data_IF_163439786560
#
_entry.id   IF_163439786560
#
_cell.length_a   1.000
_cell.length_b   1.000
_cell.length_c   1.000
_cell.angle_alpha   90.00
_cell.angle_beta   90.00
_cell.angle_gamma   90.00
#
_symmetry.space_group_name_H-M   'P 1'
#
loop_
_entity.id
_entity.type
_entity.pdbx_description
1 polymer ?
#
# COMPACT_ATOMS: atom_id res chain seq x y z
N UNK A 1 11.59 1.84 6.75
CA UNK A 1 11.02 1.57 8.36
C UNK A 1 9.58 1.89 8.48
N UNK A 2 8.29 1.42 8.84
CA UNK A 2 7.13 1.19 9.34
C UNK A 2 6.88 1.57 10.34
N UNK A 3 6.14 2.85 10.34
CA UNK A 3 5.88 3.58 11.86
C UNK A 3 4.30 3.68 12.17
N UNK A 4 3.94 3.95 12.99
CA UNK A 4 2.62 4.24 13.26
C UNK A 4 1.28 3.07 13.38
N UNK A 5 1.72 1.43 13.09
CA UNK A 5 1.21 0.56 13.02
C UNK A 5 0.97 -0.86 13.56
N UNK A 6 0.82 -1.47 14.49
CA UNK A 6 1.04 -2.31 15.55
C UNK A 6 1.67 -3.71 14.88
N UNK A 7 2.42 -4.68 15.09
CA UNK A 7 2.89 -5.95 14.72
C UNK A 7 1.94 -6.88 14.02
N UNK A 8 0.77 -6.87 14.85
CA UNK A 8 -0.11 -7.85 14.58
C UNK A 8 -0.87 -6.92 12.84
N UNK A 9 -0.89 -5.88 12.92
CA UNK A 9 -1.28 -5.22 11.59
C UNK A 9 -0.43 -6.07 9.91
N UNK A 10 1.15 -5.10 10.29
CA UNK A 10 1.81 -6.05 9.62
C UNK A 10 2.02 -7.56 9.24
N UNK A 11 1.59 -8.60 10.10
CA UNK A 11 1.88 -9.43 9.94
C UNK A 11 0.72 -9.97 9.35
N UNK A 12 -0.48 -9.61 9.50
CA UNK A 12 -1.68 -9.73 8.92
C UNK A 12 -1.72 -9.46 7.64
N UNK A 13 -1.11 -8.64 6.88
CA UNK A 13 -0.90 -7.91 5.58
C UNK A 13 0.49 -8.54 5.00
N UNK A 14 1.13 -9.00 5.75
CA UNK A 14 2.26 -10.03 5.72
C UNK A 14 1.20 -11.57 5.09
N UNK A 15 0.42 -11.92 5.84
CA UNK A 15 -0.13 -13.45 5.60
C UNK A 15 -1.30 -13.05 4.24
N UNK A 16 -1.39 -12.37 3.97
CA UNK A 16 -2.57 -12.15 2.97
C UNK A 16 -1.86 -12.15 1.48
N UNK A 17 -0.59 -11.26 1.99
CA UNK A 17 0.44 -11.04 0.47
C UNK A 17 0.61 -12.47 0.14
N UNK A 18 1.14 -13.23 1.25
CA UNK A 18 1.66 -14.55 0.76
C UNK A 18 0.80 -15.57 -0.12
N UNK A 19 -0.62 -15.31 1.03
CA UNK A 19 -1.49 -15.88 0.57
C UNK A 19 -2.07 -15.89 -1.48
N UNK A 20 -1.40 -14.70 -1.99
CA UNK A 20 -2.16 -14.10 -3.31
C UNK A 20 -3.25 -13.55 -2.79
N UNK A 21 -3.92 -12.85 -2.26
CA UNK A 21 -4.66 -11.70 -1.58
C UNK A 21 -3.72 -10.51 -1.96
N UNK A 22 -4.92 -9.71 -2.77
CA UNK A 22 -4.71 -8.43 -2.70
C UNK A 22 -4.99 -7.27 -1.00
N UNK A 23 -3.72 -7.16 -0.34
CA UNK A 23 -3.48 -6.75 0.59
C UNK A 23 -2.97 -5.30 1.30
N UNK A 24 -3.38 -4.29 2.10
CA UNK A 24 -3.23 -3.00 1.93
C UNK A 24 -2.93 -2.63 3.43
N UNK A 25 -1.29 -1.67 3.65
CA UNK A 25 -0.67 -1.76 4.77
C UNK A 25 -0.73 -0.02 4.63
N UNK A 26 -1.01 0.95 5.16
CA UNK A 26 -0.79 2.60 5.60
C UNK A 26 0.43 2.23 7.05
N UNK A 27 0.96 3.05 6.52
CA UNK A 27 1.76 3.21 7.72
C UNK A 27 2.80 4.84 7.55
N UNK A 28 3.12 5.59 8.58
CA UNK A 28 3.94 6.68 8.51
C UNK A 28 5.30 6.39 7.77
N UNK A 29 5.30 7.60 7.12
CA UNK A 29 6.76 7.26 6.26
C UNK A 29 6.82 9.23 5.89
N UNK A 30 8.17 9.52 5.87
CA UNK A 30 8.78 10.46 5.42
C UNK A 30 10.20 10.25 4.64
N UNK A 31 10.10 11.25 3.52
CA UNK A 31 11.07 11.41 2.58
C UNK A 31 11.25 12.81 2.59
N UNK A 32 12.63 13.44 2.73
CA UNK A 32 12.46 15.04 2.29
C UNK A 32 12.42 15.70 0.90
N UNK A 33 12.31 14.27 0.13
CA UNK A 33 12.11 14.42 -1.71
C UNK A 33 10.41 14.76 -1.49
N UNK A 34 9.61 14.13 -0.70
CA UNK A 34 8.24 14.12 -0.69
C UNK A 34 7.86 15.11 0.48
N UNK A 35 7.95 16.19 0.76
CA UNK A 35 7.61 17.13 1.87
C UNK A 35 6.42 16.99 1.99
N UNK A 36 4.47 16.63 1.42
CA UNK A 36 3.56 16.70 0.94
C UNK A 36 3.12 15.08 1.19
N UNK A 37 3.88 14.64 1.81
CA UNK A 37 3.70 13.01 1.88
C UNK A 37 4.26 12.72 3.45
N UNK A 38 3.31 11.99 4.56
CA UNK A 38 3.78 12.26 5.70
C UNK A 38 3.59 10.01 5.83
N UNK A 39 2.88 9.85 5.03
CA UNK A 39 2.40 8.64 5.27
C UNK A 39 2.72 7.84 3.59
N UNK A 40 2.55 6.46 3.73
CA UNK A 40 2.44 5.35 2.49
C UNK A 40 1.56 4.28 2.84
N UNK A 41 0.81 3.63 1.64
CA UNK A 41 0.10 2.69 1.82
C UNK A 41 0.88 1.58 0.80
N UNK A 42 0.98 0.61 0.90
CA UNK A 42 1.56 -0.30 0.56
C UNK A 42 0.28 -1.58 0.28
N UNK A 43 0.47 -1.34 -1.22
CA UNK A 43 -0.83 -2.51 -1.92
C UNK A 43 -0.19 -3.70 -2.43
N UNK A 44 0.01 -5.05 -1.70
CA UNK A 44 0.55 -6.08 -2.05
C UNK A 44 0.04 -7.32 -2.02
N UNK A 45 0.54 -8.39 -3.00
CA UNK A 45 -0.19 -9.43 -3.27
C UNK A 45 1.12 -10.27 -4.37
N UNK A 46 0.99 -11.57 -3.98
CA UNK A 46 2.07 -12.65 -4.26
C UNK A 46 2.02 -13.13 -5.46
N UNK A 47 1.21 -13.20 -5.90
CA UNK A 47 0.36 -12.98 -7.48
C UNK A 47 0.71 -11.71 -8.14
N UNK A 48 1.70 -11.52 -8.48
CA UNK A 48 2.55 -10.69 -9.63
C UNK A 48 1.46 -10.29 -10.76
N UNK A 49 0.88 -11.04 -12.09
CA UNK A 49 -0.37 -10.97 -12.51
C UNK A 49 -1.37 -10.44 -12.07
N UNK A 50 -1.97 -10.69 -11.05
CA UNK A 50 -3.01 -10.18 -10.12
C UNK A 50 -2.70 -8.24 -9.74
N UNK A 51 -1.55 -8.73 -9.15
CA UNK A 51 -1.12 -7.09 -8.57
C UNK A 51 -1.38 -5.97 -9.75
N UNK A 52 0.00 -6.56 -11.24
CA UNK A 52 -0.59 -5.70 -12.42
C UNK A 52 -1.71 -5.49 -13.11
N UNK A 53 -2.37 -6.05 -12.92
CA UNK A 53 -3.98 -5.92 -13.42
C UNK A 53 -4.54 -5.10 -12.77
N UNK A 54 -4.52 -5.23 -11.17
CA UNK A 54 -5.29 -4.35 -10.22
C UNK A 54 -4.53 -3.15 -10.23
N UNK A 55 -3.24 -2.67 -10.38
CA UNK A 55 -2.39 -1.54 -10.46
C UNK A 55 -2.96 -0.61 -11.73
N UNK A 56 -3.20 -1.58 -12.65
CA UNK A 56 -3.55 -1.13 -13.79
C UNK A 56 -4.40 -0.33 -13.98
N UNK A 57 -5.35 -0.45 -13.35
CA UNK A 57 -6.95 0.14 -13.21
C UNK A 57 -6.69 1.72 -12.49
N UNK A 58 -5.77 1.95 -11.23
CA UNK A 58 -5.09 3.07 -10.95
C UNK A 58 -4.36 3.62 -11.97
N UNK A 59 -4.00 3.03 -13.14
CA UNK A 59 -2.93 3.98 -13.81
C UNK A 59 -1.36 3.41 -12.82
N UNK A 60 -1.15 2.81 -12.14
CA UNK A 60 0.07 2.35 -11.75
C UNK A 60 1.00 1.47 -13.08
N UNK A 61 2.19 1.77 -12.91
CA UNK A 61 3.51 1.02 -13.84
C UNK A 61 3.63 -0.31 -13.52
N UNK A 62 3.89 -1.29 -13.84
CA UNK A 62 4.63 -3.02 -13.16
C UNK A 62 5.67 -2.52 -12.81
N UNK A 63 6.55 -1.54 -13.77
CA UNK A 63 7.75 -1.34 -13.10
C UNK A 63 7.84 -0.66 -11.84
N UNK A 64 6.86 0.02 -11.14
CA UNK A 64 6.78 0.67 -9.78
C UNK A 64 6.31 -0.21 -8.96
N UNK A 65 6.19 -1.63 -9.18
CA UNK A 65 6.41 -2.90 -8.10
C UNK A 65 7.82 -2.94 -7.20
N UNK A 66 7.58 -2.63 -6.04
CA UNK A 66 8.42 -3.09 -5.38
C UNK A 66 8.71 -4.75 -5.40
N UNK A 67 9.71 -5.47 -5.94
CA UNK A 67 10.24 -6.55 -6.28
C UNK A 67 10.97 -7.21 -5.10
N UNK A 68 9.97 -7.30 -3.61
CA UNK A 68 11.15 -7.99 -2.31
C UNK A 68 10.33 -9.75 -2.86
N UNK A 69 10.76 -10.18 -2.49
CA UNK A 69 10.72 -11.75 -2.66
C UNK A 69 9.60 -12.50 -2.38
N UNK A 70 9.01 -11.93 -1.42
CA UNK A 70 7.95 -13.01 -0.57
C UNK A 70 6.68 -11.95 -0.80
N UNK A 71 6.87 -10.62 -0.65
CA UNK A 71 5.95 -9.50 -0.18
C UNK A 71 6.19 -8.65 -1.55
N UNK A 72 5.47 -8.69 -2.66
CA UNK A 72 5.85 -7.59 -3.82
C UNK A 72 4.58 -6.61 -3.45
N UNK A 73 4.87 -5.38 -3.41
CA UNK A 73 4.21 -4.46 -3.51
C UNK A 73 4.08 -3.22 -4.21
N UNK A 74 2.98 -2.31 -4.64
CA UNK A 74 2.93 -0.37 -4.72
C UNK A 74 3.17 0.11 -3.67
N UNK A 75 4.06 0.89 -3.67
CA UNK A 75 3.60 2.31 -2.70
C UNK A 75 3.08 3.27 -3.26
N UNK A 76 1.83 3.49 -2.01
CA UNK A 76 0.82 4.47 -2.89
C UNK A 76 1.00 5.62 -2.00
N UNK A 77 1.16 6.82 -2.58
CA UNK A 77 1.09 8.14 -1.60
C UNK A 77 0.15 8.97 -2.53
N UNK A 78 0.03 10.20 -1.86
CA UNK A 78 -0.72 11.61 -2.69
C UNK A 78 -2.15 11.17 -3.00
N UNK A 79 -2.60 11.68 -4.28
CA UNK A 79 -3.96 11.06 -4.71
C UNK A 79 -4.29 9.49 -4.98
N UNK A 80 -3.59 9.06 -5.34
CA UNK A 80 -3.64 7.55 -6.01
C UNK A 80 -3.95 7.30 -4.41
N UNK A 81 -3.12 7.24 -3.59
CA UNK A 81 -3.43 6.72 -2.28
C UNK A 81 -4.59 7.00 -1.55
N UNK A 82 -5.34 7.79 -1.75
CA UNK A 82 -6.60 8.49 -1.16
C UNK A 82 -8.05 7.32 -2.00
N UNK A 83 -7.70 7.85 -3.45
CA UNK A 83 -8.49 6.72 -4.41
C UNK A 83 -8.44 5.39 -4.15
N UNK A 84 -7.27 4.78 -3.97
CA UNK A 84 -7.28 3.14 -3.52
C UNK A 84 -7.88 2.96 -1.87
N UNK A 85 -7.86 3.61 -1.55
CA UNK A 85 -8.58 3.62 -0.18
C UNK A 85 -9.84 3.63 0.09
N UNK A 86 -10.30 4.94 -0.26
CA UNK A 86 -11.61 5.12 -0.60
C UNK A 86 -11.97 3.62 -1.65
N UNK A 87 -11.63 3.42 -2.46
CA UNK A 87 -12.66 2.35 -3.36
C UNK A 87 -12.34 0.77 -3.12
N UNK A 88 -11.09 0.81 -1.55
CA UNK A 88 -11.34 -0.97 -0.65
C UNK A 88 -12.15 -0.33 0.44
N UNK A 89 -13.01 0.58 0.83
CA UNK A 89 -13.68 0.74 1.97
C UNK A 89 -12.87 0.98 3.00
N UNK A 90 -11.26 1.47 2.76
CA UNK A 90 -10.35 1.43 4.26
C UNK A 90 -10.35 3.23 4.51
N UNK A 91 -11.37 3.81 4.43
CA UNK A 91 -11.72 5.29 5.55
C UNK A 91 -11.11 5.38 6.69
N UNK A 92 -11.21 4.23 7.59
CA UNK A 92 -10.43 4.39 8.93
C UNK A 92 -8.40 4.65 8.84
N UNK A 93 -8.50 4.61 7.28
CA UNK A 93 -6.79 4.41 7.41
C UNK A 93 -6.49 6.06 6.82
N UNK A 94 -7.52 7.03 6.00
CA UNK A 94 -7.75 8.00 5.36
C UNK A 94 -7.61 8.97 6.95
N UNK A 95 -8.37 8.87 7.79
CA UNK A 95 -8.76 9.17 9.39
C UNK A 95 -7.58 9.27 9.75
N UNK A 96 -7.23 7.86 10.12
CA UNK A 96 -6.10 7.55 11.20
C UNK A 96 -4.94 7.89 10.14
N UNK A 97 -4.50 8.70 9.52
CA UNK A 97 -2.98 8.70 8.48
C UNK A 97 -3.22 10.12 8.17
N UNK A 98 -4.24 10.89 8.46
CA UNK A 98 -4.64 12.40 8.23
C UNK A 98 -4.24 13.05 6.74
N UNK A 99 -4.76 11.93 5.83
CA UNK A 99 -4.81 11.67 4.52
C UNK A 99 -5.18 13.20 3.87
N UNK A 100 -6.41 13.78 4.44
CA UNK A 100 -7.35 14.72 3.61
C UNK A 100 -7.58 15.88 4.94
#
# INVERSE_FOLDING_TARGET
MAFGIKRKELVAWKTKVAAGELAFLTHYWIDPRFSKSHAVTKAGCSDIKKLIAWGEIYGLKKEWIHQDKHYPHFDLMGDVQIKVLTAHNLTDQIERFRLQ
#
